data_IF_404492498049
#
_entry.id   IF_404492498049
#
_cell.length_a   1.000
_cell.length_b   1.000
_cell.length_c   1.000
_cell.angle_alpha   90.00
_cell.angle_beta   90.00
_cell.angle_gamma   90.00
#
_symmetry.space_group_name_H-M   'P 1'
#
loop_
_entity.id
_entity.type
_entity.pdbx_description
1 polymer ?
#
# COMPACT_ATOMS: atom_id res chain seq x y z
N UNK A 1 -5.44 -2.95 20.77
CA UNK A 1 -5.84 -2.88 19.72
C UNK A 1 -4.73 -2.22 18.88
N UNK A 2 -3.97 -3.07 18.48
CA UNK A 2 -2.79 -2.73 17.64
C UNK A 2 -2.72 -1.83 16.15
N UNK A 3 -2.32 -0.75 15.87
CA UNK A 3 -3.25 0.06 14.77
C UNK A 3 -2.05 -1.06 13.17
N UNK A 4 -3.29 -0.52 12.45
CA UNK A 4 -2.66 -1.31 11.33
C UNK A 4 -1.73 -0.08 10.55
N UNK A 5 -0.26 -0.25 10.06
CA UNK A 5 1.13 0.23 9.88
C UNK A 5 1.65 -0.62 8.40
N UNK A 6 1.82 -0.31 7.53
CA UNK A 6 2.64 -0.22 6.32
C UNK A 6 2.90 0.76 5.93
N UNK A 7 4.38 1.14 5.90
CA UNK A 7 4.94 2.07 5.26
C UNK A 7 5.58 2.42 3.83
N UNK A 8 5.36 3.20 3.29
CA UNK A 8 5.98 3.52 1.72
C UNK A 8 6.81 5.07 2.03
N UNK A 9 7.41 5.42 1.04
CA UNK A 9 7.57 6.81 0.64
C UNK A 9 6.22 7.66 0.10
N UNK A 10 6.49 8.74 -0.03
CA UNK A 10 5.30 9.26 -0.65
C UNK A 10 5.88 10.89 -0.70
N UNK A 11 5.23 11.26 -1.73
CA UNK A 11 5.67 12.79 -2.04
C UNK A 11 4.68 13.80 -1.31
N UNK A 12 5.09 14.38 -0.03
CA UNK A 12 3.94 15.73 0.00
C UNK A 12 4.00 17.00 -0.77
N UNK A 13 3.05 17.17 -2.09
CA UNK A 13 3.59 17.72 -2.58
C UNK A 13 3.54 19.49 -2.06
N UNK A 14 3.08 19.68 -1.29
CA UNK A 14 3.00 21.41 -0.92
C UNK A 14 4.10 21.63 0.03
N UNK A 15 4.89 20.20 0.37
CA UNK A 15 6.39 20.54 0.89
C UNK A 15 7.32 20.08 0.01
N UNK A 16 7.37 19.75 -0.84
CA UNK A 16 7.93 19.27 -1.70
C UNK A 16 8.94 18.22 -1.09
N UNK A 17 8.52 17.36 -0.45
CA UNK A 17 9.77 16.19 0.37
C UNK A 17 8.81 14.92 0.39
N UNK A 18 9.68 14.02 0.25
CA UNK A 18 9.35 12.58 0.59
C UNK A 18 9.47 12.83 2.11
N UNK A 19 8.16 12.01 2.17
CA UNK A 19 7.68 11.57 3.40
C UNK A 19 7.11 10.06 3.79
N UNK A 20 7.64 9.43 4.97
CA UNK A 20 6.78 8.07 5.32
C UNK A 20 5.61 8.55 5.67
N UNK A 21 4.69 7.14 5.01
CA UNK A 21 3.08 7.00 4.96
C UNK A 21 2.60 6.15 5.22
N UNK A 22 1.84 6.14 5.84
CA UNK A 22 1.02 4.59 6.34
C UNK A 22 0.20 4.81 5.28
N UNK A 23 -0.51 3.79 4.41
CA UNK A 23 -1.16 3.38 3.38
C UNK A 23 -2.68 2.83 4.03
N UNK A 24 -2.33 3.03 5.24
CA UNK A 24 -3.93 2.84 5.82
C UNK A 24 -4.93 4.00 6.65
N UNK A 25 -3.70 5.23 6.38
CA UNK A 25 -4.05 6.60 6.76
C UNK A 25 -4.96 6.85 5.31
N UNK A 26 -4.80 6.13 3.95
CA UNK A 26 -6.19 6.18 3.28
C UNK A 26 -7.02 6.02 3.36
N UNK A 27 -7.98 6.58 4.22
CA UNK A 27 -9.56 6.10 4.70
C UNK A 27 -10.18 5.23 3.73
N UNK A 28 -10.23 5.24 2.81
CA UNK A 28 -11.12 4.61 1.42
C UNK A 28 -9.99 3.38 1.21
N UNK A 29 -9.55 3.45 1.00
CA UNK A 29 -8.42 1.87 1.06
C UNK A 29 -8.20 0.95 2.13
N UNK A 30 -8.11 1.50 3.34
CA UNK A 30 -8.60 0.63 4.66
C UNK A 30 -9.74 0.35 4.33
N UNK A 31 -10.76 1.05 4.18
CA UNK A 31 -12.70 0.74 4.26
C UNK A 31 -12.37 -0.65 3.13
N UNK A 32 -11.52 -0.24 1.83
CA UNK A 32 -11.50 -1.26 1.12
C UNK A 32 -10.71 -3.22 1.37
N UNK A 33 -10.40 -2.53 2.23
CA UNK A 33 -9.58 -3.87 2.98
C UNK A 33 -10.42 -4.82 3.67
N UNK A 34 -11.35 -3.54 4.82
CA UNK A 34 -12.29 -4.05 5.72
C UNK A 34 -13.43 -5.04 5.21
N UNK A 35 -13.97 -4.40 4.13
CA UNK A 35 -14.85 -5.18 3.14
C UNK A 35 -14.27 -6.41 2.28
N UNK A 36 -13.22 -6.32 1.87
CA UNK A 36 -12.33 -7.38 1.18
C UNK A 36 -12.80 -8.60 2.42
N UNK A 37 -11.99 -8.50 3.58
CA UNK A 37 -11.96 -9.21 4.57
C UNK A 37 -13.48 -9.86 5.14
N UNK A 38 -14.15 -8.86 5.30
CA UNK A 38 -16.00 -9.22 5.37
C UNK A 38 -16.10 -10.47 4.47
N UNK A 39 -16.03 -10.01 2.98
CA UNK A 39 -16.39 -10.85 1.73
C UNK A 39 -15.81 -12.78 1.79
N UNK A 40 -13.98 -12.01 1.89
CA UNK A 40 -13.35 -13.06 2.16
C UNK A 40 -12.97 -14.17 2.69
N UNK A 41 -13.60 -13.92 4.29
CA UNK A 41 -12.79 -14.17 5.30
C UNK A 41 -12.64 -15.85 5.11
N UNK A 42 -13.43 -16.63 4.30
CA UNK A 42 -12.94 -17.74 4.20
C UNK A 42 -11.92 -18.51 3.65
N UNK A 43 -11.18 -17.39 2.64
CA UNK A 43 -10.47 -17.80 1.24
C UNK A 43 -9.05 -16.54 1.78
N UNK A 44 -7.81 -17.10 2.07
CA UNK A 44 -6.93 -16.52 1.94
C UNK A 44 -6.13 -15.58 0.71
N UNK A 45 -6.60 -16.59 -0.44
CA UNK A 45 -5.87 -16.28 -1.69
C UNK A 45 -7.15 -15.14 -2.24
N UNK A 46 -8.35 -15.59 -2.29
CA UNK A 46 -9.20 -14.45 -2.76
C UNK A 46 -9.61 -12.89 -2.26
N UNK A 47 -9.23 -13.34 -0.90
CA UNK A 47 -8.78 -11.93 0.08
C UNK A 47 -7.65 -11.09 -0.71
N UNK A 48 -6.43 -11.71 -0.97
CA UNK A 48 -5.29 -11.13 -1.41
C UNK A 48 -6.01 -10.52 -2.61
N UNK A 49 -6.29 -11.14 -3.61
CA UNK A 49 -6.92 -10.64 -4.95
C UNK A 49 -7.46 -9.34 -4.49
N UNK A 50 -8.42 -8.99 -3.69
CA UNK A 50 -9.04 -8.41 -3.64
C UNK A 50 -8.65 -6.93 -3.21
N UNK A 51 -7.76 -7.21 -2.02
CA UNK A 51 -6.70 -6.50 -1.44
C UNK A 51 -5.84 -5.83 -2.95
N UNK A 52 -5.36 -6.78 -3.56
CA UNK A 52 -4.64 -6.46 -4.95
C UNK A 52 -5.16 -5.39 -5.78
N UNK A 53 -6.57 -5.29 -6.47
CA UNK A 53 -7.48 -4.92 -6.78
C UNK A 53 -7.86 -3.55 -5.84
N UNK A 54 -7.88 -3.43 -4.70
CA UNK A 54 -7.87 -2.09 -4.03
C UNK A 54 -6.71 -1.22 -3.63
N UNK A 55 -5.29 -2.10 -3.91
CA UNK A 55 -4.13 -1.49 -4.05
C UNK A 55 -4.30 -0.77 -5.69
N UNK A 56 -4.51 -1.19 -6.55
CA UNK A 56 -3.86 -0.69 -7.46
C UNK A 56 -5.50 0.35 -8.08
N UNK A 57 -6.23 0.23 -7.60
CA UNK A 57 -7.62 1.08 -8.03
C UNK A 57 -6.89 2.88 -7.15
N UNK A 58 -6.20 2.47 -5.91
CA UNK A 58 -5.81 3.62 -5.04
C UNK A 58 -4.56 4.39 -5.43
N UNK A 59 -3.17 3.54 -5.81
CA UNK A 59 -2.11 3.76 -5.65
C UNK A 59 -0.81 3.68 -6.97
N UNK A 60 -1.89 2.77 -8.00
CA UNK A 60 -0.88 2.16 -9.63
C UNK A 60 -1.15 3.70 -10.26
N UNK A 61 -0.06 4.07 -10.98
CA UNK A 61 0.02 4.41 -12.10
C UNK A 61 -0.48 5.97 -12.01
N UNK A 62 -0.31 6.39 -10.56
CA UNK A 62 -1.42 8.03 -10.13
C UNK A 62 -0.42 9.07 -9.83
N UNK A 63 -0.09 9.96 -10.19
CA UNK A 63 1.39 10.64 -9.85
C UNK A 63 0.86 11.47 -8.58
N UNK A 64 -0.22 11.78 -7.63
CA UNK A 64 0.33 12.01 -6.02
C UNK A 64 0.49 11.00 -5.85
N UNK A 65 0.78 9.49 -6.18
CA UNK A 65 1.28 8.45 -5.67
C UNK A 65 2.67 7.83 -5.68
N UNK A 66 3.21 8.95 -6.94
CA UNK A 66 4.31 7.80 -7.52
C UNK A 66 5.24 9.23 -6.88
N UNK A 67 6.87 8.23 -6.50
CA UNK A 67 7.85 8.98 -6.19
C UNK A 67 9.05 9.00 -7.37
N UNK A 68 9.77 9.41 -7.83
CA UNK A 68 10.73 9.39 -8.34
C UNK A 68 12.27 9.08 -7.46
N UNK A 69 12.61 7.51 -7.72
CA UNK A 69 14.01 6.75 -7.01
C UNK A 69 14.91 7.11 -8.16
N UNK A 70 16.09 7.91 -7.52
CA UNK A 70 17.35 7.59 -8.31
C UNK A 70 18.61 7.05 -7.57
N UNK A 71 19.53 6.37 -8.32
CA UNK A 71 20.86 6.04 -8.08
C UNK A 71 21.83 7.52 -7.27
N UNK A 72 22.82 7.76 -6.61
CA UNK A 72 23.82 8.63 -6.77
C UNK A 72 23.97 9.31 -7.58
N UNK A 73 24.30 8.68 -8.85
CA UNK A 73 25.04 9.30 -9.95
C UNK A 73 24.25 9.44 -11.13
N UNK A 74 22.99 9.35 -11.06
CA UNK A 74 22.08 9.74 -12.29
C UNK A 74 21.19 10.80 -11.86
N UNK A 75 21.24 11.90 -13.12
CA UNK A 75 20.09 12.96 -12.85
C UNK A 75 18.73 12.51 -13.06
N UNK A 76 18.09 11.32 -13.78
CA UNK A 76 17.28 11.06 -13.71
C UNK A 76 17.04 9.33 -12.99
N UNK A 77 15.81 9.53 -11.89
CA UNK A 77 15.22 8.62 -11.21
C UNK A 77 14.24 7.06 -12.27
N UNK A 78 13.81 6.18 -12.23
CA UNK A 78 12.76 5.67 -12.06
C UNK A 78 12.06 5.82 -11.34
N UNK A 79 10.41 6.33 -11.95
CA UNK A 79 9.16 6.32 -11.03
C UNK A 79 8.97 5.21 -10.66
N UNK A 80 8.43 5.06 -9.01
CA UNK A 80 7.71 3.81 -8.43
C UNK A 80 6.57 4.82 -7.60
N UNK A 81 5.57 3.58 -7.35
CA UNK A 81 4.27 3.82 -7.41
C UNK A 81 3.91 3.12 -5.48
N UNK A 82 3.36 3.85 -4.78
CA UNK A 82 2.79 3.01 -3.42
C UNK A 82 2.29 1.57 -3.56
N UNK A 83 1.85 1.17 -5.05
CA UNK A 83 1.61 0.10 -5.40
C UNK A 83 2.53 -1.28 -5.32
N UNK A 84 3.97 -0.48 -6.38
CA UNK A 84 5.13 -1.31 -6.75
C UNK A 84 6.13 -0.98 -5.25
N UNK A 85 5.93 -0.23 -4.54
CA UNK A 85 6.25 -0.08 -2.87
C UNK A 85 5.75 -1.33 -2.20
N UNK A 86 4.63 -1.43 -2.24
CA UNK A 86 4.08 -2.91 -1.18
C UNK A 86 4.38 -4.24 -1.95
N UNK A 87 4.20 -4.01 -3.59
CA UNK A 87 4.15 -5.18 -3.70
C UNK A 87 5.77 -5.99 -3.99
N UNK A 88 7.44 -5.30 -3.64
CA UNK A 88 8.02 -5.75 -3.25
C UNK A 88 8.22 -7.03 -2.19
N UNK A 89 7.23 -6.85 -1.06
CA UNK A 89 7.29 -7.54 -0.04
C UNK A 89 5.51 -8.40 -0.28
N UNK A 90 5.09 -8.32 -1.02
CA UNK A 90 3.53 -8.94 -1.08
C UNK A 90 3.00 -10.00 0.11
N UNK A 91 3.73 -10.94 -0.09
CA UNK A 91 3.24 -12.26 0.51
C UNK A 91 3.40 -11.95 2.16
N UNK A 92 4.39 -11.20 2.81
CA UNK A 92 4.59 -10.73 4.01
C UNK A 92 3.75 -9.80 4.04
N UNK A 93 2.96 -8.65 3.42
CA UNK A 93 2.09 -7.85 3.37
C UNK A 93 0.61 -8.45 3.80
N UNK A 94 0.64 -9.62 2.72
CA UNK A 94 -0.84 -10.19 3.10
C UNK A 94 -0.88 -10.94 4.00
N UNK A 95 0.19 -11.94 4.73
CA UNK A 95 0.36 -12.37 6.28
C UNK A 95 0.21 -11.17 6.95
N UNK A 96 0.46 -10.66 7.38
CA UNK A 96 0.94 -9.56 7.97
C UNK A 96 -1.08 -9.05 8.18
N UNK A 97 -1.45 -8.63 7.20
CA UNK A 97 -2.76 -8.24 7.16
C UNK A 97 -4.19 -8.97 7.34
N UNK A 98 -3.81 -10.57 7.07
CA UNK A 98 -4.85 -11.41 7.24
C UNK A 98 -4.39 -12.10 8.87
N UNK A 99 -3.36 -12.15 9.22
CA UNK A 99 -3.56 -11.78 10.83
C UNK A 99 -4.19 -11.09 11.65
N UNK A 100 -3.48 -9.71 10.88
CA UNK A 100 -4.54 -8.77 11.49
C UNK A 100 -6.18 -9.03 11.80
N UNK A 101 -7.02 -9.37 10.87
CA UNK A 101 -8.31 -9.39 11.02
C UNK A 101 -8.65 -10.41 11.88
N UNK A 102 -7.66 -11.85 11.76
CA UNK A 102 -8.35 -13.49 12.17
C UNK A 102 -7.84 -12.65 14.38
N UNK A 103 -7.18 -11.82 14.70
CA UNK A 103 -6.81 -11.50 15.98
C UNK A 103 -7.30 -10.39 15.98
N UNK A 104 -8.50 -9.64 15.46
CA UNK A 104 -9.05 -8.39 15.94
C UNK A 104 -10.76 -8.48 15.78
#
# INVERSE_FOLDING_TARGET
MTERKWQVYHLHINRRQIEIFNIFDHHMFAKGCDEAYKRFKHSKDDFAEEVRHELMYYFWSKCEWEVEVCDLWREKGSKIDVYQQVMLNWTVFIDYLWNYYNNN
#
